data_IF_128854630840
#
_entry.id   IF_128854630840
#
_cell.length_a   1.000
_cell.length_b   1.000
_cell.length_c   1.000
_cell.angle_alpha   90.00
_cell.angle_beta   90.00
_cell.angle_gamma   90.00
#
_symmetry.space_group_name_H-M   'P 1'
#
loop_
_entity.id
_entity.type
_entity.pdbx_description
1 polymer ?
#
# COMPACT_ATOMS: atom_id res chain seq x y z
N UNK A 1 0.97 7.48 -20.93
CA UNK A 1 2.11 6.70 -20.39
C UNK A 1 3.30 7.07 -20.59
N UNK A 2 5.16 7.22 -19.94
CA UNK A 2 5.80 7.92 -20.14
C UNK A 2 6.75 6.97 -19.33
N UNK A 3 7.94 6.73 -19.67
CA UNK A 3 9.20 6.48 -18.53
C UNK A 3 10.09 7.13 -18.00
N UNK A 4 10.57 7.47 -17.10
CA UNK A 4 11.47 8.56 -16.42
C UNK A 4 12.31 8.37 -15.52
N UNK A 5 13.78 8.35 -15.79
CA UNK A 5 14.58 8.05 -14.54
C UNK A 5 14.63 8.17 -13.13
N UNK A 6 14.39 7.23 -12.41
CA UNK A 6 14.48 7.17 -11.48
C UNK A 6 15.87 6.90 -10.38
N UNK A 7 16.46 7.82 -10.22
CA UNK A 7 18.64 7.67 -10.37
C UNK A 7 18.87 6.87 -11.22
N UNK A 8 20.13 5.99 -10.72
CA UNK A 8 21.01 5.83 -11.99
C UNK A 8 20.65 4.14 -12.61
N UNK A 9 19.77 3.80 -11.63
CA UNK A 9 19.46 2.00 -11.42
C UNK A 9 17.87 1.83 -11.41
N UNK A 10 16.86 2.63 -11.58
CA UNK A 10 15.61 2.48 -11.74
C UNK A 10 14.59 3.44 -12.30
N UNK A 11 13.46 2.84 -13.35
CA UNK A 11 12.74 3.50 -14.02
C UNK A 11 11.50 3.30 -13.13
N UNK A 12 10.30 4.85 -13.43
CA UNK A 12 9.40 4.74 -13.13
C UNK A 12 8.57 4.98 -14.63
N UNK A 13 7.57 4.25 -14.38
CA UNK A 13 6.85 4.30 -15.37
C UNK A 13 5.66 4.63 -15.24
N UNK A 14 5.28 6.12 -15.54
CA UNK A 14 4.03 6.43 -15.24
C UNK A 14 3.16 6.66 -15.83
N UNK A 15 1.95 6.22 -15.40
CA UNK A 15 0.86 5.76 -15.74
C UNK A 15 -0.50 6.83 -16.06
N UNK A 16 -0.93 8.09 -14.96
CA UNK A 16 -1.03 8.68 -14.61
C UNK A 16 -0.93 10.72 -13.57
N UNK A 17 -1.66 11.22 -13.67
CA UNK A 17 -1.39 12.12 -12.93
C UNK A 17 -2.18 12.21 -11.56
N UNK A 18 -2.84 12.24 -11.25
CA UNK A 18 -3.67 12.14 -10.20
C UNK A 18 -4.21 10.67 -9.90
N UNK A 19 -4.20 10.47 -8.75
CA UNK A 19 -4.83 9.28 -7.74
C UNK A 19 -6.35 9.19 -7.87
N UNK A 20 -6.69 7.86 -8.68
CA UNK A 20 -7.96 7.41 -8.85
C UNK A 20 -7.66 5.73 -8.89
N UNK A 21 -9.07 5.21 -7.93
CA UNK A 21 -9.48 3.38 -8.19
C UNK A 21 -8.76 2.98 -9.21
N UNK A 22 -9.49 3.95 -10.31
CA UNK A 22 -9.17 3.05 -11.89
C UNK A 22 -7.48 3.01 -12.03
N UNK A 23 -7.03 4.48 -11.66
CA UNK A 23 -5.36 4.66 -11.77
C UNK A 23 -4.14 3.54 -11.17
N UNK A 24 -4.97 3.21 -10.11
CA UNK A 24 -4.40 2.21 -9.17
C UNK A 24 -4.55 0.68 -9.61
N UNK A 25 -6.10 0.31 -10.29
CA UNK A 25 -6.01 -0.36 -10.82
C UNK A 25 -5.23 -0.84 -12.13
N UNK A 26 -4.90 0.02 -12.54
CA UNK A 26 -4.04 0.15 -14.13
C UNK A 26 -2.81 -0.37 -13.50
N UNK A 27 -2.47 0.97 -12.58
CA UNK A 27 -0.96 0.32 -11.65
C UNK A 27 -0.41 -0.92 -11.82
N UNK A 28 -1.43 -1.75 -10.66
CA UNK A 28 -1.13 -3.16 -10.21
C UNK A 28 -1.52 -4.07 -11.33
N UNK A 29 -2.55 -4.04 -12.10
CA UNK A 29 -2.09 -4.71 -13.69
C UNK A 29 -0.70 -4.14 -14.46
N UNK A 30 -0.32 -3.38 -14.32
CA UNK A 30 1.01 -3.12 -15.20
C UNK A 30 2.14 -3.83 -14.67
N UNK A 31 2.68 -3.77 -13.03
CA UNK A 31 3.03 -4.41 -12.57
C UNK A 31 3.32 -5.72 -12.57
N UNK A 32 2.25 -6.45 -12.18
CA UNK A 32 1.85 -7.67 -12.65
C UNK A 32 2.27 -8.48 -13.80
N UNK A 33 1.72 -7.23 -14.88
CA UNK A 33 2.52 -7.59 -15.82
C UNK A 33 4.08 -7.54 -16.72
N UNK A 34 4.56 -6.44 -15.73
CA UNK A 34 6.22 -6.74 -15.89
C UNK A 34 6.71 -8.05 -15.14
N UNK A 35 6.31 -8.22 -14.43
CA UNK A 35 6.79 -8.88 -13.35
C UNK A 35 6.83 -10.89 -14.11
N UNK A 36 5.65 -10.85 -15.06
CA UNK A 36 5.40 -12.39 -15.63
C UNK A 36 6.42 -12.47 -16.97
N UNK A 37 7.07 -11.05 -16.86
CA UNK A 37 7.87 -11.04 -18.29
C UNK A 37 9.19 -11.55 -17.76
N UNK A 38 9.51 -11.57 -16.29
CA UNK A 38 10.54 -12.52 -15.57
C UNK A 38 12.12 -11.90 -16.14
N UNK A 39 12.38 -10.44 -16.97
CA UNK A 39 13.80 -9.51 -17.48
C UNK A 39 14.93 -10.07 -16.59
N UNK A 40 15.67 -10.54 -17.01
CA UNK A 40 16.80 -10.98 -16.59
C UNK A 40 17.49 -9.73 -16.14
N UNK A 41 17.84 -8.63 -16.66
CA UNK A 41 18.10 -7.29 -16.16
C UNK A 41 17.03 -6.75 -14.90
N UNK A 42 15.85 -7.03 -14.74
CA UNK A 42 15.19 -6.60 -13.62
C UNK A 42 15.17 -7.36 -11.91
N UNK A 43 15.60 -6.09 -11.30
CA UNK A 43 15.59 -6.86 -9.57
C UNK A 43 14.59 -6.73 -8.86
N UNK A 44 13.45 -5.55 -9.03
CA UNK A 44 12.43 -5.62 -8.25
C UNK A 44 11.30 -4.84 -9.22
N UNK A 45 10.22 -4.83 -8.42
CA UNK A 45 8.71 -3.94 -9.80
C UNK A 45 8.17 -3.59 -8.47
N UNK A 46 8.08 -2.60 -8.12
CA UNK A 46 7.59 -1.60 -7.47
C UNK A 46 5.92 -0.92 -7.55
N UNK A 47 4.88 -1.22 -7.75
CA UNK A 47 3.69 -0.13 -7.17
C UNK A 47 3.62 0.90 -7.10
N UNK A 48 3.44 2.02 -7.47
CA UNK A 48 3.28 3.30 -6.51
C UNK A 48 1.67 3.77 -6.73
N UNK A 49 1.61 4.71 -6.24
CA UNK A 49 0.23 5.73 -6.81
C UNK A 49 -0.27 6.44 -8.42
N UNK A 50 1.42 6.85 -9.07
CA UNK A 50 0.92 7.28 -10.53
C UNK A 50 1.63 6.23 -11.25
N UNK A 51 2.14 5.54 -10.73
CA UNK A 51 2.88 4.53 -12.09
C UNK A 51 3.56 2.94 -10.83
N UNK A 52 4.39 2.83 -12.19
CA UNK A 52 5.02 1.63 -11.25
C UNK A 52 7.06 1.97 -11.45
N UNK A 53 7.43 1.76 -10.67
CA UNK A 53 8.88 1.76 -10.65
C UNK A 53 9.56 0.52 -10.60
N UNK A 54 10.41 0.45 -11.97
CA UNK A 54 11.51 -1.03 -11.86
C UNK A 54 12.56 -0.49 -11.78
N UNK A 55 13.52 -1.46 -11.15
CA UNK A 55 14.25 -1.59 -10.64
C UNK A 55 15.70 -2.47 -11.49
N UNK A 56 16.77 -1.94 -11.93
CA UNK A 56 17.13 -3.01 -12.73
C UNK A 56 18.84 -2.95 -12.91
N UNK A 57 19.53 -4.04 -13.49
CA UNK A 57 21.12 -3.56 -13.19
C UNK A 57 21.55 -2.44 -14.46
N UNK A 58 21.75 -2.02 -14.24
CA UNK A 58 22.48 -0.66 -14.72
C UNK A 58 23.67 -1.02 -15.81
N UNK A 59 24.37 -2.44 -15.41
CA UNK A 59 25.63 -2.72 -15.78
C UNK A 59 25.32 -3.74 -16.80
N UNK A 60 23.59 -3.88 -17.15
CA UNK A 60 23.76 -5.02 -18.25
C UNK A 60 22.67 -4.64 -19.05
N UNK A 61 21.74 -3.34 -18.96
CA UNK A 61 20.81 -2.40 -19.77
C UNK A 61 21.06 -1.09 -19.42
N UNK A 62 21.23 -0.18 -20.70
CA UNK A 62 20.91 1.06 -20.45
C UNK A 62 19.67 1.78 -20.25
N UNK A 63 19.16 2.86 -19.47
CA UNK A 63 18.11 3.46 -19.40
C UNK A 63 17.21 3.22 -20.58
N UNK A 64 17.98 3.32 -21.89
CA UNK A 64 17.22 3.89 -23.03
C UNK A 64 16.57 2.33 -23.62
N UNK A 65 17.41 1.23 -23.36
CA UNK A 65 17.13 0.20 -23.69
C UNK A 65 15.65 -0.24 -22.90
N UNK A 66 16.25 -0.09 -21.58
CA UNK A 66 15.49 -1.11 -20.63
C UNK A 66 13.91 -0.28 -20.47
N UNK A 67 13.76 1.12 -21.02
CA UNK A 67 12.76 2.25 -21.33
C UNK A 67 11.95 1.83 -22.43
N UNK A 68 12.39 1.42 -23.73
CA UNK A 68 11.84 0.92 -24.72
C UNK A 68 11.03 -1.10 -25.10
N UNK A 69 12.32 -1.54 -23.72
CA UNK A 69 11.53 -2.72 -23.55
C UNK A 69 10.21 -2.92 -22.72
N UNK A 70 10.13 -2.09 -21.31
CA UNK A 70 8.97 -1.91 -20.40
C UNK A 70 8.32 -0.78 -20.87
N UNK A 71 8.10 -0.26 -21.86
CA UNK A 71 7.02 0.53 -22.70
C UNK A 71 6.48 -0.36 -23.62
N UNK A 72 7.23 -1.03 -24.65
CA UNK A 72 6.42 -1.89 -25.37
C UNK A 72 6.09 -3.58 -25.13
N UNK A 73 6.28 -3.62 -23.37
CA UNK A 73 5.42 -4.68 -22.64
C UNK A 73 4.16 -4.35 -22.08
N UNK A 74 3.82 -3.17 -21.43
CA UNK A 74 2.83 -1.89 -21.17
C UNK A 74 1.92 -2.01 -22.22
N UNK A 75 2.55 -1.59 -23.73
CA UNK A 75 1.33 -1.32 -24.74
C UNK A 75 1.02 -2.93 -25.03
N UNK A 76 1.63 -3.98 -25.69
CA UNK A 76 0.86 -4.92 -25.44
C UNK A 76 -0.05 -5.58 -24.61
N UNK A 77 0.14 -5.36 -23.48
CA UNK A 77 -1.08 -6.08 -22.20
C UNK A 77 -2.34 -4.89 -22.13
N UNK A 78 -2.04 -3.81 -22.54
CA UNK A 78 -3.47 -2.69 -22.84
C UNK A 78 -3.65 -3.49 -23.75
N UNK A 79 -3.67 -3.79 -24.51
CA UNK A 79 -4.36 -4.51 -26.14
C UNK A 79 -4.89 -6.46 -25.20
N UNK A 80 -5.09 -6.62 -23.88
CA UNK A 80 -5.45 -8.10 -23.85
C UNK A 80 -5.93 -7.61 -22.05
N UNK A 81 -7.14 -7.70 -21.92
CA UNK A 81 -7.65 -7.88 -20.61
C UNK A 81 -6.81 -8.79 -19.53
N UNK A 82 -6.18 -7.88 -18.84
CA UNK A 82 -5.18 -9.12 -17.88
C UNK A 82 -6.38 -10.17 -17.12
N UNK A 83 -5.71 -11.22 -17.03
CA UNK A 83 -6.39 -12.29 -15.84
C UNK A 83 -6.00 -11.90 -14.36
N UNK A 84 -7.11 -11.05 -14.03
CA UNK A 84 -6.99 -10.50 -12.85
C UNK A 84 -5.89 -11.83 -11.94
N UNK A 85 -4.93 -11.92 -11.35
CA UNK A 85 -4.55 -12.59 -10.39
C UNK A 85 -5.97 -12.07 -8.68
N UNK A 86 -6.21 -13.32 -8.51
CA UNK A 86 -7.00 -13.14 -7.71
C UNK A 86 -7.06 -12.59 -6.46
N UNK A 87 -7.63 -11.77 -6.02
CA UNK A 87 -7.90 -10.74 -5.67
C UNK A 87 -8.43 -11.26 -3.91
N UNK A 88 -7.41 -10.76 -3.24
CA UNK A 88 -7.72 -11.95 -2.07
C UNK A 88 -7.99 -10.57 -0.68
N UNK A 89 -8.94 -11.49 -0.43
CA UNK A 89 -9.71 -10.81 1.28
C UNK A 89 -9.31 -11.19 2.14
N UNK A 90 -8.44 -10.14 2.89
CA UNK A 90 -7.62 -10.17 4.65
C UNK A 90 -8.78 -10.24 5.88
N UNK A 91 -9.27 -10.62 6.71
CA UNK A 91 -9.87 -10.61 7.96
C UNK A 91 -8.75 -10.39 8.61
N UNK A 92 -8.56 -9.29 9.07
CA UNK A 92 -7.85 -8.65 10.53
C UNK A 92 -8.30 -8.18 11.59
N UNK A 93 -8.10 -9.36 12.81
CA UNK A 93 -8.85 -8.93 13.96
C UNK A 93 -8.52 -7.74 14.64
N UNK A 94 -9.21 -6.73 15.14
CA UNK A 94 -8.41 -5.20 15.58
C UNK A 94 -9.24 -5.55 17.26
N UNK A 95 -8.43 -5.24 18.02
CA UNK A 95 -8.92 -4.80 19.36
C UNK A 95 -8.91 -3.18 19.32
N UNK A 96 -9.83 -2.22 19.32
CA UNK A 96 -9.86 -1.05 19.61
C UNK A 96 -9.35 -0.30 20.98
N UNK A 97 -8.18 0.04 21.01
CA UNK A 97 -8.03 0.05 22.18
C UNK A 97 -6.61 1.24 22.26
N UNK A 98 -6.94 1.35 21.32
CA UNK A 98 -5.28 2.81 20.51
C UNK A 98 -5.39 4.16 21.73
N UNK A 99 -4.05 4.65 21.05
CA UNK A 99 -3.88 5.90 22.42
C UNK A 99 -4.33 6.99 21.90
N UNK A 100 -4.64 6.78 20.44
CA UNK A 100 -5.14 8.21 19.90
C UNK A 100 -6.68 7.66 19.67
N UNK A 101 -6.84 6.97 20.20
CA UNK A 101 -8.88 7.01 19.82
C UNK A 101 -9.82 7.69 20.41
N UNK A 102 -9.59 8.37 21.59
CA UNK A 102 -10.24 9.02 22.37
C UNK A 102 -9.97 10.74 21.50
N UNK A 103 -9.30 10.43 21.69
CA UNK A 103 -8.72 12.13 20.59
C UNK A 103 -9.27 12.27 19.52
N UNK A 104 -8.95 10.92 18.14
CA UNK A 104 -9.38 10.78 17.19
C UNK A 104 -11.36 11.07 17.55
N UNK A 105 -12.16 10.51 18.35
CA UNK A 105 -13.37 11.08 18.88
C UNK A 105 -13.59 11.93 18.71
N UNK A 106 -12.90 13.15 19.40
CA UNK A 106 -12.59 14.10 20.01
C UNK A 106 -12.79 15.28 18.97
N UNK A 107 -12.13 14.95 17.57
CA UNK A 107 -11.45 15.62 16.88
C UNK A 107 -12.25 15.67 15.70
N UNK A 108 -13.06 14.52 15.35
CA UNK A 108 -14.09 14.04 14.49
C UNK A 108 -15.53 14.63 14.86
N UNK A 109 -15.50 14.71 16.23
CA UNK A 109 -16.83 14.77 16.75
C UNK A 109 -18.09 13.61 16.79
N UNK A 110 -17.10 12.67 16.31
CA UNK A 110 -18.07 11.14 16.50
C UNK A 110 -17.55 10.92 18.06
N UNK A 111 -18.79 10.04 18.57
CA UNK A 111 -18.72 8.67 19.61
C UNK A 111 -17.47 8.03 19.03
N UNK A 112 -16.62 7.18 20.18
CA UNK A 112 -15.79 5.98 19.99
C UNK A 112 -16.50 4.61 19.36
N UNK A 113 -17.75 4.58 19.34
CA UNK A 113 -18.30 3.38 19.04
C UNK A 113 -18.77 3.66 17.38
N UNK A 114 -19.19 5.22 16.55
CA UNK A 114 -18.79 5.48 15.39
C UNK A 114 -17.65 5.77 15.01
N UNK A 115 -16.80 5.66 15.29
CA UNK A 115 -15.54 5.81 14.75
C UNK A 115 -14.91 4.11 14.79
N UNK A 116 -15.22 3.39 15.53
CA UNK A 116 -14.82 1.83 15.27
C UNK A 116 -15.84 1.23 14.10
N UNK A 117 -17.26 1.73 14.22
CA UNK A 117 -17.78 1.22 13.37
C UNK A 117 -18.02 1.60 12.14
N UNK A 118 -17.17 3.02 11.94
CA UNK A 118 -16.92 3.63 10.57
C UNK A 118 -15.28 3.01 9.64
N UNK A 119 -14.81 2.62 10.70
CA UNK A 119 -13.75 2.18 10.16
C UNK A 119 -13.30 0.61 10.03
N UNK A 120 -14.32 0.06 10.81
CA UNK A 120 -15.22 -1.77 10.39
C UNK A 120 -15.47 -1.92 9.68
N UNK A 121 -16.75 -0.81 9.20
CA UNK A 121 -17.64 -1.10 8.20
C UNK A 121 -17.25 -1.41 6.91
N UNK A 122 -15.67 -1.34 6.28
CA UNK A 122 -15.09 -0.86 5.25
C UNK A 122 -14.82 -1.57 4.89
N UNK A 123 -14.49 -2.09 3.70
CA UNK A 123 -13.39 -3.43 2.49
C UNK A 123 -12.33 -2.11 2.44
N UNK A 124 -11.10 -2.20 2.65
CA UNK A 124 -9.93 -1.32 2.06
C UNK A 124 -9.14 -2.04 0.97
N UNK A 125 -8.64 -1.28 0.04
CA UNK A 125 -7.67 -1.50 -1.29
C UNK A 125 -6.47 -1.08 -0.47
N UNK A 126 -5.26 -2.48 -0.78
CA UNK A 126 -4.10 -2.17 -0.27
C UNK A 126 -3.47 -1.49 -1.43
N UNK A 127 -3.04 -0.25 -1.71
CA UNK A 127 -2.81 0.79 -2.51
C UNK A 127 -1.45 0.23 -2.95
N UNK A 128 -0.15 0.15 -2.09
CA UNK A 128 1.14 -0.01 -2.38
C UNK A 128 1.44 -0.70 -0.72
N UNK A 129 2.60 -1.31 -0.99
CA UNK A 129 3.53 -1.54 0.17
C UNK A 129 5.03 -0.62 0.30
N UNK A 130 5.19 -0.06 1.66
CA UNK A 130 5.83 0.60 1.14
C UNK A 130 6.77 1.51 3.02
N UNK A 131 7.35 2.75 3.03
CA UNK A 131 8.15 2.58 3.98
C UNK A 131 8.27 2.15 4.97
N UNK A 132 8.28 0.80 5.53
CA UNK A 132 8.62 -0.62 5.74
C UNK A 132 8.37 -1.54 5.34
N UNK A 133 9.41 -3.00 5.51
CA UNK A 133 8.80 -4.35 4.98
C UNK A 133 7.32 -4.79 5.65
N UNK A 134 6.55 -4.97 4.93
CA UNK A 134 5.19 -5.12 5.22
C UNK A 134 3.91 -4.09 5.64
N UNK A 135 4.47 -2.89 5.60
CA UNK A 135 3.89 -1.81 5.80
C UNK A 135 3.09 -1.52 4.81
N UNK A 136 1.84 -1.77 4.53
CA UNK A 136 0.48 -2.12 3.63
C UNK A 136 -0.03 -0.17 3.86
N UNK A 137 0.02 0.11 2.52
CA UNK A 137 -0.69 1.73 2.72
C UNK A 137 -2.40 1.53 2.35
N UNK A 138 -3.71 1.44 3.23
CA UNK A 138 -5.09 0.91 2.74
C UNK A 138 -5.96 2.08 2.77
N UNK A 139 -6.25 2.17 1.58
CA UNK A 139 -7.63 3.38 1.51
C UNK A 139 -8.65 2.71 0.90
N UNK A 140 -10.11 3.15 1.27
CA UNK A 140 -10.30 4.51 1.27
C UNK A 140 -10.86 5.04 2.38
N UNK A 141 -10.15 5.53 3.61
CA UNK A 141 -10.57 5.88 4.86
C UNK A 141 -12.03 6.74 4.78
N UNK A 142 -12.57 6.18 5.62
CA UNK A 142 -14.33 7.14 5.96
C UNK A 142 -13.93 8.75 6.00
N UNK A 143 -14.58 9.49 5.11
CA UNK A 143 -13.75 11.12 5.29
C UNK A 143 -14.50 11.82 6.63
N UNK A 144 -15.35 11.05 7.47
CA UNK A 144 -15.71 11.76 8.62
C UNK A 144 -14.06 11.40 9.56
N UNK A 145 -13.32 10.43 9.18
CA UNK A 145 -11.88 9.63 9.84
C UNK A 145 -10.83 10.50 9.63
N UNK A 146 -11.00 10.98 8.34
CA UNK A 146 -9.79 11.53 8.03
C UNK A 146 -9.58 13.21 8.42
N UNK A 147 -7.91 12.48 9.48
CA UNK A 147 -7.43 14.16 10.13
C UNK A 147 -5.80 13.75 9.68
N UNK A 148 -5.02 15.06 9.82
CA UNK A 148 -3.87 15.11 9.11
C UNK A 148 -3.15 14.39 10.28
N UNK A 149 -2.02 13.80 9.63
CA UNK A 149 -0.63 13.51 10.53
C UNK A 149 -0.39 13.87 11.87
N UNK A 150 -0.45 13.52 13.15
CA UNK A 150 0.10 14.25 14.36
C UNK A 150 1.42 15.30 14.14
N UNK A 151 1.37 16.02 14.53
CA UNK A 151 2.15 17.37 14.48
C UNK A 151 3.48 16.79 15.29
N UNK A 152 4.09 16.05 15.88
CA UNK A 152 4.77 15.29 16.80
C UNK A 152 4.81 13.82 16.33
N UNK A 153 5.51 13.25 15.53
CA UNK A 153 5.52 11.82 15.41
C UNK A 153 5.92 11.15 17.24
N UNK A 154 5.57 10.21 16.55
CA UNK A 154 6.24 9.26 18.20
C UNK A 154 7.56 8.76 17.98
N UNK A 155 8.27 8.73 18.98
CA UNK A 155 9.56 7.87 17.97
C UNK A 155 9.86 6.01 17.83
N UNK A 156 8.24 5.40 18.57
CA UNK A 156 8.25 4.35 18.85
C UNK A 156 6.94 4.29 18.53
N UNK A 157 5.98 2.98 17.68
CA UNK A 157 5.20 2.73 17.54
C UNK A 157 5.27 1.53 17.43
N UNK A 158 3.99 0.75 18.38
CA UNK A 158 4.49 -0.69 18.15
C UNK A 158 3.79 -1.63 16.99
N UNK A 159 4.82 -2.75 16.72
CA UNK A 159 4.16 -3.55 15.52
C UNK A 159 2.83 -3.96 15.87
N UNK A 160 1.81 -4.01 15.13
CA UNK A 160 0.23 -4.83 15.03
C UNK A 160 -0.12 -3.66 15.20
N UNK A 161 0.29 -1.91 15.71
CA UNK A 161 -0.57 -1.08 15.64
C UNK A 161 -1.30 -0.88 14.40
N UNK A 162 -2.91 -0.84 14.64
CA UNK A 162 -3.77 0.01 13.85
C UNK A 162 -4.09 1.52 13.97
N UNK A 163 -3.89 2.31 12.68
CA UNK A 163 -3.51 3.49 12.63
C UNK A 163 -4.39 4.36 11.65
N UNK A 164 -4.53 5.51 11.59
CA UNK A 164 -5.59 6.10 10.72
C UNK A 164 -4.56 7.29 10.43
N UNK A 165 -4.72 8.05 9.38
CA UNK A 165 -4.04 9.54 8.37
C UNK A 165 -4.67 10.15 7.28
N UNK A 166 -4.76 11.14 7.50
CA UNK A 166 -5.74 11.40 6.00
C UNK A 166 -6.26 10.51 5.72
N UNK A 167 -6.36 10.26 4.48
CA UNK A 167 -7.61 9.29 3.54
C UNK A 167 -7.15 8.14 3.89
N UNK A 168 -6.06 7.57 4.49
CA UNK A 168 -5.83 6.12 4.66
C UNK A 168 -5.82 5.48 6.00
N UNK A 169 -5.56 4.30 6.08
CA UNK A 169 -5.50 3.28 7.40
C UNK A 169 -4.19 2.10 7.56
N UNK A 170 -3.35 1.73 8.07
CA UNK A 170 -2.52 0.72 8.06
C UNK A 170 -2.32 0.30 9.30
N UNK A 171 -1.92 -0.86 9.56
CA UNK A 171 -1.15 -1.90 10.23
C UNK A 171 0.17 -1.64 10.27
N UNK A 172 1.30 -1.39 11.95
CA UNK A 172 2.53 -1.12 11.57
C UNK A 172 3.24 -2.29 11.80
N UNK A 173 3.96 -3.12 10.62
CA UNK A 173 4.45 -4.49 10.41
C UNK A 173 5.59 -4.65 11.86
N UNK A 174 6.23 -3.46 12.10
CA UNK A 174 7.31 -3.59 12.72
C UNK A 174 7.27 -2.51 13.78
N UNK A 175 8.16 -2.40 14.78
CA UNK A 175 8.24 -1.19 15.66
C UNK A 175 9.30 0.04 15.07
N UNK A 176 8.50 0.95 14.58
CA UNK A 176 9.05 2.14 13.99
C UNK A 176 8.68 3.68 14.62
N UNK A 177 9.15 4.68 14.20
CA UNK A 177 8.78 6.29 14.64
C UNK A 177 7.70 6.29 13.49
N UNK A 178 6.58 7.51 14.13
CA UNK A 178 5.00 7.11 13.12
C UNK A 178 4.54 8.46 13.59
N UNK A 179 4.08 8.94 12.66
CA UNK A 179 2.85 10.36 13.21
C UNK A 179 1.18 9.88 12.71
N UNK A 180 0.78 8.68 12.94
CA UNK A 180 -0.18 8.60 12.22
C UNK A 180 -0.90 8.03 13.99
N UNK A 181 -2.53 8.25 13.56
CA UNK A 181 -3.21 8.32 14.76
C UNK A 181 -3.47 6.53 14.99
N UNK A 182 -3.28 6.25 16.55
CA UNK A 182 -2.97 5.03 16.73
C UNK A 182 -4.81 5.09 17.39
N UNK A 183 -5.42 3.67 16.71
CA UNK A 183 -6.75 3.62 17.04
C UNK A 183 -6.95 2.36 17.36
N UNK A 184 -6.09 1.56 17.31
CA UNK A 184 -6.43 -0.20 18.09
C UNK A 184 -4.86 -0.82 17.84
N UNK A 185 -5.02 -2.08 17.74
CA UNK A 185 -3.99 -3.21 17.90
C UNK A 185 -4.83 -4.31 17.19
N UNK A 186 -3.43 -5.38 16.27
CA UNK A 186 -3.94 -6.49 16.16
C UNK A 186 -2.88 -6.76 16.60
N UNK A 187 -2.60 -8.79 16.72
CA UNK A 187 -1.77 -9.93 16.84
C UNK A 187 -1.58 -10.39 15.40
N UNK A 188 -2.01 -9.99 14.39
CA UNK A 188 -1.67 -10.30 13.13
C UNK A 188 -0.27 -10.19 12.16
N UNK A 189 0.74 -10.63 12.09
CA UNK A 189 1.78 -10.59 11.97
C UNK A 189 1.94 -10.39 10.23
N UNK A 190 2.25 -9.33 10.10
CA UNK A 190 2.22 -8.41 9.00
C UNK A 190 3.22 -8.78 8.25
N UNK A 191 4.65 -8.90 8.56
CA UNK A 191 5.82 -9.78 7.72
C UNK A 191 6.53 -10.32 8.75
N UNK A 192 6.81 -11.43 7.77
CA UNK A 192 7.40 -12.00 9.04
C UNK A 192 8.92 -12.92 7.75
N UNK A 193 10.01 -12.22 7.78
CA UNK A 193 11.36 -12.81 6.59
C UNK A 193 11.14 -14.09 6.62
N UNK A 194 10.41 -15.86 7.34
CA UNK A 194 10.24 -16.37 7.33
C UNK A 194 9.22 -17.50 6.29
N UNK A 195 8.30 -16.43 6.02
CA UNK A 195 6.87 -16.81 4.87
C UNK A 195 7.57 -16.42 3.71
N UNK A 196 7.08 -17.33 2.98
CA UNK A 196 7.07 -16.71 1.36
C UNK A 196 5.34 -16.56 0.67
N UNK A 197 4.94 -15.76 0.40
CA UNK A 197 5.79 -14.30 0.32
C UNK A 197 5.86 -13.83 2.42
N UNK A 198 7.04 -13.18 2.10
CA UNK A 198 7.06 -12.53 3.90
C UNK A 198 6.06 -11.69 4.50
N UNK A 199 6.03 -10.45 3.43
CA UNK A 199 4.41 -9.95 3.62
C UNK A 199 3.26 -10.52 3.89
N UNK A 200 2.11 -10.60 4.76
CA UNK A 200 1.29 -10.74 4.98
C UNK A 200 0.12 -10.51 3.50
N UNK A 201 0.51 -9.60 2.80
CA UNK A 201 -0.57 -8.30 2.30
C UNK A 201 0.21 -7.82 1.02
N UNK A 202 -0.34 -8.09 -0.23
CA UNK A 202 0.19 -7.65 -1.83
C UNK A 202 -0.56 -6.12 -1.98
N UNK A 203 -0.19 -5.64 -3.09
CA UNK A 203 -0.87 -4.34 -3.55
C UNK A 203 -1.87 -5.09 -3.88
N UNK A 204 -2.85 -4.81 -4.24
CA UNK A 204 -4.31 -4.98 -4.76
C UNK A 204 -5.39 -5.74 -3.86
N UNK A 205 -4.50 -6.52 -2.87
CA UNK A 205 -5.58 -7.24 -2.31
C UNK A 205 -6.41 -6.43 -0.92
N UNK A 206 -7.48 -7.08 -0.47
CA UNK A 206 -8.56 -6.19 0.01
C UNK A 206 -8.42 -6.57 1.46
N UNK A 207 -8.48 -5.66 2.41
CA UNK A 207 -8.84 -5.74 3.85
C UNK A 207 -9.97 -5.34 4.28
N UNK A 208 -10.43 -6.35 5.51
CA UNK A 208 -11.46 -6.31 6.12
C UNK A 208 -11.01 -5.87 7.82
N UNK A 209 -11.30 -5.05 8.56
CA UNK A 209 -11.21 -5.05 9.76
C UNK A 209 -12.11 -5.55 10.79
N UNK A 210 -11.75 -6.52 11.84
CA UNK A 210 -12.39 -7.00 12.48
C UNK A 210 -12.78 -7.10 14.25
N UNK A 211 -13.54 -6.18 14.43
CA UNK A 211 -13.60 -5.54 16.14
C UNK A 211 -13.41 -6.99 16.88
N UNK A 212 -12.70 -7.18 18.01
CA UNK A 212 -12.76 -8.06 18.98
C UNK A 212 -12.83 -7.55 20.07
N UNK A 213 -13.48 -8.07 21.01
CA UNK A 213 -13.63 -7.33 22.28
C UNK A 213 -12.17 -7.32 23.31
#
# INVERSE_FOLDING_TARGET
MRAVPLGDSAITIVLGAERSTELLNRVHATAAALAVERLAEVQDIVPAYLGVAVFYDSLQASFSDMAAKLLAICDRRTASTADSDKIREHEIPVTYDGADLAQVSASTGLSVDEVIARHSGRLYSVDLLGFVPGFAYLSELDSALQLPRRSQPRPRVPAGSVAIAGAQTAVYPLDTPGGWHIIGRTDRVMFDPSRDPPALLSAGDMVRFVPTP
#
